data_IF_969683623711
#
_entry.id   IF_969683623711
#
_cell.length_a   1.000
_cell.length_b   1.000
_cell.length_c   1.000
_cell.angle_alpha   90.00
_cell.angle_beta   90.00
_cell.angle_gamma   90.00
#
_symmetry.space_group_name_H-M   'P 1'
#
loop_
_entity.id
_entity.type
_entity.pdbx_description
1 polymer ?
#
# COMPACT_ATOMS: atom_id res chain seq x y z
N UNK A 1 31.05 -37.42 -5.00
CA UNK A 1 31.18 -34.96 -5.87
C UNK A 1 30.11 -34.98 -6.15
N UNK A 2 29.72 -35.45 -7.07
CA UNK A 2 28.67 -34.73 -7.40
C UNK A 2 27.10 -34.69 -6.69
N UNK A 3 27.25 -35.55 -5.74
CA UNK A 3 26.16 -35.09 -4.96
C UNK A 3 25.37 -33.74 -4.51
N UNK A 4 27.31 -33.93 -3.67
CA UNK A 4 27.36 -32.44 -2.89
C UNK A 4 27.03 -31.53 -3.60
N UNK A 5 27.40 -31.15 -4.51
CA UNK A 5 27.13 -29.95 -5.57
C UNK A 5 25.73 -29.67 -5.75
N UNK A 6 25.01 -31.73 -5.99
CA UNK A 6 23.77 -30.96 -6.47
C UNK A 6 22.98 -30.83 -5.34
N UNK A 7 23.37 -31.12 -4.25
CA UNK A 7 22.59 -30.73 -2.68
C UNK A 7 22.46 -29.21 -2.93
N UNK A 8 23.28 -28.81 -2.75
CA UNK A 8 24.10 -27.04 -2.32
C UNK A 8 23.01 -26.04 -3.43
N UNK A 9 22.98 -26.81 -4.83
CA UNK A 9 22.74 -26.01 -5.84
C UNK A 9 20.92 -26.07 -5.71
N UNK A 10 20.12 -26.87 -5.08
CA UNK A 10 18.77 -27.49 -4.94
C UNK A 10 18.47 -26.61 -3.43
N UNK A 11 19.46 -26.15 -2.34
CA UNK A 11 19.17 -25.25 -1.26
C UNK A 11 18.66 -24.19 -1.63
N UNK A 12 20.07 -23.53 -2.56
CA UNK A 12 20.06 -22.52 -3.39
C UNK A 12 18.87 -21.79 -4.47
N UNK A 13 18.29 -23.08 -5.14
CA UNK A 13 17.40 -22.58 -5.49
C UNK A 13 15.76 -22.32 -4.75
N UNK A 14 16.10 -23.03 -3.45
CA UNK A 14 15.03 -22.96 -2.90
C UNK A 14 14.76 -21.83 -1.70
N UNK A 15 15.75 -21.09 -1.84
CA UNK A 15 15.89 -19.93 -0.98
C UNK A 15 15.27 -19.02 -1.57
N UNK A 16 15.14 -18.95 -3.27
CA UNK A 16 14.43 -17.52 -4.03
C UNK A 16 13.33 -17.65 -4.12
N UNK A 17 12.42 -18.62 -3.51
CA UNK A 17 11.16 -18.79 -3.55
C UNK A 17 10.22 -18.06 -2.43
N UNK A 18 11.15 -17.01 -1.66
CA UNK A 18 10.76 -16.37 -0.40
C UNK A 18 10.19 -15.07 -0.70
N UNK A 19 10.00 -14.80 -1.85
CA UNK A 19 10.17 -13.34 -2.01
C UNK A 19 8.26 -13.06 -2.23
N UNK A 20 7.86 -12.38 -1.07
CA UNK A 20 6.38 -12.15 -1.52
C UNK A 20 5.72 -10.76 -1.83
N UNK A 21 4.90 -10.64 -2.05
CA UNK A 21 4.14 -9.11 -2.32
C UNK A 21 3.35 -9.00 -1.48
N UNK A 22 3.39 -7.74 -0.67
CA UNK A 22 2.27 -7.18 -0.07
C UNK A 22 0.91 -6.84 -1.05
N UNK A 23 -0.10 -7.37 -0.35
CA UNK A 23 -1.49 -6.60 -1.17
C UNK A 23 -2.14 -6.07 -0.44
N UNK A 24 -3.21 -5.47 -0.51
CA UNK A 24 -4.14 -5.21 0.15
C UNK A 24 -5.08 -5.44 -0.02
N UNK A 25 -5.82 -6.22 1.35
CA UNK A 25 -6.54 -7.32 2.16
C UNK A 25 -7.54 -5.91 2.74
N UNK A 26 -6.89 -5.23 3.63
CA UNK A 26 -8.39 -4.07 4.54
C UNK A 26 -7.67 -2.75 4.03
N UNK A 27 -8.75 -1.90 4.28
CA UNK A 27 -8.42 -0.94 4.22
C UNK A 27 -9.23 0.23 5.38
N UNK A 28 -8.55 0.86 6.10
CA UNK A 28 -9.51 1.71 7.12
C UNK A 28 -9.24 2.81 7.08
N UNK A 29 -10.42 3.88 6.59
CA UNK A 29 -10.40 5.85 6.84
C UNK A 29 -10.73 6.59 7.76
N UNK A 30 -10.40 7.21 8.42
CA UNK A 30 -10.53 8.10 9.64
C UNK A 30 -10.34 9.20 8.90
N UNK A 31 -11.47 10.18 9.65
CA UNK A 31 -10.93 11.65 9.34
C UNK A 31 -11.89 12.40 8.27
N UNK A 32 -12.20 11.14 7.14
CA UNK A 32 -12.96 12.21 6.42
C UNK A 32 -14.85 12.21 7.01
N UNK A 33 -15.18 13.97 6.67
CA UNK A 33 -16.28 14.07 7.18
C UNK A 33 -17.69 14.02 6.10
N UNK A 34 -16.94 15.37 4.48
CA UNK A 34 -17.87 15.43 3.33
C UNK A 34 -17.71 14.48 2.46
N UNK A 35 -15.75 14.02 2.31
CA UNK A 35 -15.48 13.63 1.26
C UNK A 35 -15.46 11.68 1.63
N UNK A 36 -16.74 11.18 0.98
CA UNK A 36 -16.32 9.74 1.08
C UNK A 36 -14.93 8.91 1.05
N UNK A 37 -15.25 7.64 2.04
CA UNK A 37 -14.72 6.50 1.76
C UNK A 37 -13.66 6.66 0.13
N UNK A 38 -15.36 6.44 -0.63
CA UNK A 38 -14.77 5.87 -2.33
C UNK A 38 -14.23 6.54 -2.78
N UNK A 39 -14.78 8.23 -2.83
CA UNK A 39 -13.99 9.13 -3.21
C UNK A 39 -12.46 9.45 -2.81
N UNK A 40 -11.82 9.01 -1.32
CA UNK A 40 -10.83 9.16 -1.39
C UNK A 40 -9.95 7.82 -1.77
N UNK A 41 -10.67 6.79 -2.03
CA UNK A 41 -9.79 5.78 -2.68
C UNK A 41 -9.57 6.12 -4.44
N UNK A 42 -10.60 6.83 -5.39
CA UNK A 42 -10.21 7.36 -6.18
C UNK A 42 -9.45 7.85 -6.65
N UNK A 43 -9.35 9.30 -5.53
CA UNK A 43 -8.25 10.29 -5.78
C UNK A 43 -6.86 9.76 -5.41
N UNK A 44 -6.96 8.84 -4.70
CA UNK A 44 -5.42 8.07 -4.38
C UNK A 44 -5.14 6.79 -5.40
N UNK A 45 -6.00 6.49 -5.99
CA UNK A 45 -5.53 5.51 -6.78
C UNK A 45 -5.38 4.13 -5.93
N UNK A 46 -6.38 3.85 -5.42
CA UNK A 46 -5.97 2.51 -4.39
C UNK A 46 -6.77 1.45 -4.76
N UNK A 47 -6.51 0.57 -4.80
CA UNK A 47 -7.65 -0.53 -5.03
C UNK A 47 -7.16 -1.69 -4.25
N UNK A 48 -7.89 -2.42 -3.83
CA UNK A 48 -8.00 -3.88 -2.89
C UNK A 48 -7.93 -4.96 -3.65
N UNK A 49 -7.09 -5.49 -3.51
CA UNK A 49 -6.09 -6.61 -3.71
C UNK A 49 -5.30 -6.69 -4.44
N UNK A 50 -4.56 -4.93 -5.24
CA UNK A 50 -3.50 -5.25 -5.46
C UNK A 50 -2.16 -4.90 -4.79
N UNK A 51 -0.75 -5.51 -5.27
CA UNK A 51 0.22 -5.30 -4.36
C UNK A 51 0.78 -3.61 -4.36
N UNK A 52 0.81 -3.23 -2.99
CA UNK A 52 1.24 -2.22 -2.29
C UNK A 52 2.46 -1.52 -2.10
N UNK A 53 3.08 -1.51 -2.77
CA UNK A 53 4.80 -1.21 -2.69
C UNK A 53 4.55 0.02 -2.32
N UNK A 54 6.28 0.62 -1.27
CA UNK A 54 6.31 1.41 -0.90
C UNK A 54 6.00 2.91 -1.56
N UNK A 55 6.62 2.72 -3.05
CA UNK A 55 6.56 3.39 -4.47
C UNK A 55 4.95 3.74 -4.34
N UNK A 56 4.20 2.76 -4.40
CA UNK A 56 2.96 2.93 -4.70
C UNK A 56 2.39 3.76 -3.48
N UNK A 57 2.54 3.47 -2.42
CA UNK A 57 2.46 4.55 -1.23
C UNK A 57 2.57 5.57 -1.67
N UNK A 58 3.97 6.30 -1.42
CA UNK A 58 4.43 7.50 -1.97
C UNK A 58 3.34 8.77 -3.23
N UNK A 59 3.16 7.43 -4.12
CA UNK A 59 2.22 7.47 -5.25
C UNK A 59 1.05 8.60 -4.76
N UNK A 60 0.52 7.46 -4.23
CA UNK A 60 -0.96 7.47 -3.36
C UNK A 60 -1.10 8.86 -3.06
N UNK A 61 -0.08 8.88 -1.42
CA UNK A 61 -0.18 10.06 -0.67
C UNK A 61 0.00 11.60 -1.19
N UNK A 62 1.17 11.48 -2.70
CA UNK A 62 0.86 12.78 -3.64
C UNK A 62 -0.20 13.09 -4.12
N UNK A 63 -1.14 12.20 -4.53
CA UNK A 63 -2.05 12.22 -5.47
C UNK A 63 -3.52 12.91 -4.46
N UNK A 64 -3.48 12.18 -3.18
CA UNK A 64 -4.24 12.93 -2.24
C UNK A 64 -3.77 14.07 -1.94
N UNK A 65 -2.83 14.42 -1.59
CA UNK A 65 -2.36 16.08 -1.60
C UNK A 65 -2.99 16.95 -2.51
N UNK A 66 -2.18 16.23 -4.18
CA UNK A 66 -2.88 17.30 -5.13
C UNK A 66 -4.01 17.41 -5.05
N UNK A 67 -5.05 16.66 -4.92
CA UNK A 67 -6.18 16.71 -5.10
C UNK A 67 -6.90 18.43 -4.25
N UNK A 68 -6.06 18.72 -3.27
CA UNK A 68 -6.66 19.86 -3.00
C UNK A 68 -7.57 19.68 -1.33
N UNK A 69 -8.02 18.70 -1.40
CA UNK A 69 -9.06 18.24 -0.84
C UNK A 69 -8.64 18.04 0.72
N UNK A 70 -7.35 17.70 1.18
CA UNK A 70 -6.85 17.54 2.25
C UNK A 70 -6.15 18.65 2.64
N UNK A 71 -5.83 18.76 4.57
CA UNK A 71 -5.06 19.76 5.01
C UNK A 71 -4.06 18.75 5.54
N UNK A 72 -4.43 17.31 5.49
CA UNK A 72 -3.02 16.18 6.22
C UNK A 72 -3.70 15.19 5.59
N UNK A 73 -2.62 14.48 5.31
CA UNK A 73 -2.90 12.81 5.47
C UNK A 73 -1.79 11.85 5.48
N UNK A 74 -2.41 10.79 6.26
CA UNK A 74 -1.12 10.24 6.68
C UNK A 74 -1.38 8.46 6.48
N UNK A 75 -0.76 8.15 5.49
CA UNK A 75 -1.26 6.57 5.15
C UNK A 75 0.38 5.40 5.92
N UNK A 76 -0.50 4.48 6.24
CA UNK A 76 0.33 3.33 6.66
C UNK A 76 -0.06 2.47 6.07
N UNK A 77 0.87 1.27 5.83
CA UNK A 77 0.60 0.02 5.28
C UNK A 77 1.61 -0.77 6.00
N UNK A 78 0.65 -2.01 6.75
CA UNK A 78 1.41 -2.83 7.40
C UNK A 78 0.20 -3.95 7.40
N UNK A 79 0.91 -5.68 7.44
CA UNK A 79 0.32 -6.83 7.57
C UNK A 79 -0.73 -6.72 6.78
N UNK A 80 -0.73 -6.71 5.46
CA UNK A 80 -1.91 -6.17 4.55
C UNK A 80 -3.13 -5.57 4.66
N UNK A 81 -2.88 -4.58 5.94
CA UNK A 81 -3.82 -3.25 5.71
C UNK A 81 -3.45 -2.13 5.51
N UNK A 82 -4.39 -1.04 4.85
CA UNK A 82 -4.03 -0.08 4.78
C UNK A 82 -5.03 0.95 5.84
N UNK A 83 -4.40 1.95 6.15
CA UNK A 83 -4.97 2.77 7.54
C UNK A 83 -4.44 4.38 6.38
N UNK A 84 -5.69 4.75 6.51
CA UNK A 84 -5.82 6.34 5.72
C UNK A 84 -6.36 7.31 6.69
N UNK A 85 -5.81 8.08 7.23
CA UNK A 85 -5.99 9.16 8.02
C UNK A 85 -6.39 10.61 7.55
N UNK A 86 -7.13 11.53 7.15
CA UNK A 86 -7.28 12.51 6.76
C UNK A 86 -7.84 13.56 7.38
N UNK A 87 -7.13 14.71 7.23
CA UNK A 87 -7.95 16.28 7.60
C UNK A 87 -8.30 17.07 6.36
N UNK A 88 -9.43 17.10 6.39
CA UNK A 88 -9.96 17.90 5.35
C UNK A 88 -10.01 19.38 5.44
N UNK A 89 -9.99 19.96 4.37
CA UNK A 89 -9.70 21.61 4.01
C UNK A 89 -10.64 22.06 4.20
N UNK A 90 -11.08 22.84 4.79
CA UNK A 90 -11.98 24.20 5.30
C UNK A 90 -12.83 24.16 4.26
N UNK A 91 -14.21 24.12 3.61
CA UNK A 91 -14.77 25.14 2.23
C UNK A 91 -14.77 26.65 3.10
N UNK A 92 -14.17 27.45 2.41
CA UNK A 92 -14.06 29.27 2.13
C UNK A 92 -15.42 29.39 1.13
#
# INVERSE_FOLDING_TARGET
MNKIVLKSFIIFFLSVVYSYSEIISKIEITGNKRISNQTILVLGDITMGIEFSNDQLNESLKSLYKSNFFKDVNLTFDKNLLKISVIENPIV
#
